data_IF_177942045194
#
_entry.id   IF_177942045194
#
_cell.length_a   1.000
_cell.length_b   1.000
_cell.length_c   1.000
_cell.angle_alpha   90.00
_cell.angle_beta   90.00
_cell.angle_gamma   90.00
#
_symmetry.space_group_name_H-M   'P 1'
#
loop_
_entity.id
_entity.type
_entity.pdbx_description
1 polymer ?
#
# COMPACT_ATOMS: atom_id res chain seq x y z
N UNK A 1 -42.91 -3.17 -15.91
CA UNK A 1 -42.23 -2.52 -17.24
C UNK A 1 -41.09 -2.38 -16.73
N UNK A 2 -40.33 -3.15 -16.85
CA UNK A 2 -39.22 -2.89 -16.23
C UNK A 2 -38.24 -1.72 -17.00
N UNK A 3 -37.41 -0.50 -16.82
CA UNK A 3 -36.83 0.54 -17.36
C UNK A 3 -35.74 -0.02 -17.87
N UNK A 4 -35.06 0.10 -18.86
CA UNK A 4 -34.04 -0.34 -19.23
C UNK A 4 -32.61 -0.14 -18.56
N UNK A 5 -32.00 -0.63 -18.19
CA UNK A 5 -30.78 -0.27 -17.06
C UNK A 5 -29.97 0.52 -17.99
N UNK A 6 -29.36 1.77 -17.57
CA UNK A 6 -28.15 2.63 -18.50
C UNK A 6 -27.42 2.13 -18.53
N UNK A 7 -26.89 1.46 -19.52
CA UNK A 7 -25.52 1.09 -19.36
C UNK A 7 -24.37 1.95 -19.08
N UNK A 8 -24.10 2.00 -17.94
CA UNK A 8 -22.66 2.82 -17.36
C UNK A 8 -21.40 2.37 -17.59
N UNK A 9 -20.41 2.89 -17.92
CA UNK A 9 -19.23 2.70 -17.91
C UNK A 9 -18.37 3.42 -16.95
N UNK A 10 -17.14 2.49 -16.25
CA UNK A 10 -16.54 3.28 -15.21
C UNK A 10 -15.31 3.09 -15.88
N UNK A 11 -14.06 3.76 -15.91
CA UNK A 11 -12.74 3.73 -15.82
C UNK A 11 -12.15 3.59 -14.73
N UNK A 12 -10.82 2.61 -14.83
CA UNK A 12 -10.17 2.36 -13.71
C UNK A 12 -9.22 2.58 -13.78
N UNK A 13 -8.22 3.46 -13.39
CA UNK A 13 -6.95 3.62 -13.40
C UNK A 13 -6.31 2.65 -12.50
N UNK A 14 -4.89 2.04 -12.89
CA UNK A 14 -4.17 1.54 -12.26
C UNK A 14 -2.30 1.44 -12.92
N UNK A 15 -1.23 1.25 -11.89
CA UNK A 15 -0.14 0.83 -13.15
C UNK A 15 0.06 -0.80 -13.03
N UNK A 16 1.33 -0.94 -13.74
CA UNK A 16 1.47 -2.15 -14.19
C UNK A 16 2.75 -2.37 -13.15
N UNK A 17 2.95 -3.50 -12.54
CA UNK A 17 3.74 -4.09 -11.80
C UNK A 17 3.63 -3.94 -10.29
N UNK A 18 4.91 -4.43 -9.48
CA UNK A 18 4.47 -4.08 -8.00
C UNK A 18 4.79 -2.67 -7.53
N UNK A 19 4.30 -2.46 -6.47
CA UNK A 19 5.02 -1.13 -5.91
C UNK A 19 6.36 -1.21 -5.15
N UNK A 20 6.74 -2.35 -5.16
CA UNK A 20 7.88 -3.01 -5.29
C UNK A 20 9.13 -3.37 -5.81
N UNK A 21 8.65 -2.96 -7.44
CA UNK A 21 9.24 -3.16 -8.62
C UNK A 21 9.69 -4.51 -8.92
N UNK A 22 8.59 -5.41 -8.77
CA UNK A 22 9.00 -6.91 -8.66
C UNK A 22 8.06 -7.34 -9.75
N UNK A 23 8.35 -7.59 -11.11
CA UNK A 23 7.41 -8.29 -11.86
C UNK A 23 6.27 -8.91 -11.15
N UNK A 24 5.11 -8.76 -11.18
CA UNK A 24 3.70 -9.25 -10.74
C UNK A 24 2.76 -9.73 -11.56
N UNK A 25 3.25 -11.08 -12.50
CA UNK A 25 1.85 -11.15 -13.13
C UNK A 25 0.63 -11.02 -12.66
N UNK A 26 0.48 -11.50 -11.29
CA UNK A 26 -0.87 -11.57 -10.49
C UNK A 26 -2.06 -10.65 -10.11
N UNK A 27 -1.43 -9.19 -10.47
CA UNK A 27 -1.66 -8.02 -10.29
C UNK A 27 -2.79 -7.97 -11.17
N UNK A 28 -2.73 -8.27 -12.25
CA UNK A 28 -3.73 -7.95 -13.49
C UNK A 28 -4.97 -8.98 -13.00
N UNK A 29 -4.74 -10.02 -12.86
CA UNK A 29 -5.43 -11.27 -12.58
C UNK A 29 -6.39 -10.95 -11.26
N UNK A 30 -5.64 -10.77 -10.33
CA UNK A 30 -6.79 -9.68 -9.43
C UNK A 30 -7.86 -8.91 -9.70
N UNK A 31 -7.18 -7.85 -10.56
CA UNK A 31 -7.70 -6.65 -11.01
C UNK A 31 -8.79 -7.26 -11.99
N UNK A 32 -8.81 -8.46 -12.39
CA UNK A 32 -9.47 -8.81 -13.75
C UNK A 32 -10.83 -9.81 -12.77
N UNK A 33 -10.61 -10.14 -11.90
CA UNK A 33 -11.61 -11.14 -11.04
C UNK A 33 -12.19 -10.36 -10.43
N UNK A 34 -11.26 -9.23 -9.62
CA UNK A 34 -12.53 -7.95 -9.15
C UNK A 34 -13.44 -7.42 -9.96
N UNK A 35 -12.89 -6.78 -11.14
CA UNK A 35 -13.68 -6.29 -12.38
C UNK A 35 -14.69 -7.36 -12.85
N UNK A 36 -14.50 -8.31 -13.06
CA UNK A 36 -16.06 -9.59 -13.55
C UNK A 36 -16.62 -9.82 -11.77
N UNK A 37 -16.23 -9.72 -10.99
CA UNK A 37 -17.18 -10.11 -9.99
C UNK A 37 -17.72 -8.46 -10.06
N UNK A 38 -17.17 -7.62 -9.97
CA UNK A 38 -18.03 -6.19 -9.75
C UNK A 38 -19.41 -6.41 -10.98
N UNK A 39 -18.48 -6.47 -12.26
CA UNK A 39 -19.79 -6.45 -13.48
C UNK A 39 -21.18 -7.73 -13.13
N UNK A 40 -20.34 -8.48 -12.46
CA UNK A 40 -21.59 -9.88 -12.41
C UNK A 40 -22.60 -9.15 -10.98
N UNK A 41 -22.22 -8.70 -9.67
CA UNK A 41 -22.83 -7.84 -8.66
C UNK A 41 -23.57 -6.77 -9.45
N UNK A 42 -23.47 -5.83 -10.02
CA UNK A 42 -23.88 -4.84 -10.79
C UNK A 42 -24.24 -4.88 -12.48
N UNK A 43 -25.57 -6.20 -13.04
CA UNK A 43 -26.04 -5.51 -14.12
C UNK A 43 -26.47 -4.32 -15.09
N UNK A 44 -25.45 -4.55 -15.89
CA UNK A 44 -25.30 -2.91 -16.78
C UNK A 44 -24.72 -2.11 -16.46
N UNK A 45 -23.48 -2.44 -15.81
CA UNK A 45 -22.19 -1.37 -15.08
C UNK A 45 -21.14 -2.00 -15.96
N UNK A 46 -19.89 -1.09 -16.79
CA UNK A 46 -19.16 -1.95 -17.40
C UNK A 46 -17.64 -1.57 -17.03
N UNK A 47 -16.86 -2.38 -16.46
CA UNK A 47 -15.43 -1.14 -16.26
C UNK A 47 -14.44 -1.44 -16.87
N UNK A 48 -13.74 -0.48 -17.41
CA UNK A 48 -12.84 -0.20 -18.69
C UNK A 48 -11.72 0.05 -17.91
N UNK A 49 -10.22 -0.43 -18.19
CA UNK A 49 -9.46 -0.03 -17.65
C UNK A 49 -7.96 0.13 -19.18
N UNK A 50 -7.14 1.26 -18.88
CA UNK A 50 -5.86 1.11 -19.40
C UNK A 50 -4.85 0.56 -18.51
N UNK A 51 -4.34 -0.65 -19.26
CA UNK A 51 -2.99 -1.56 -18.90
C UNK A 51 -1.79 -1.50 -20.09
N UNK A 52 -0.92 -1.67 -18.62
CA UNK A 52 0.71 -0.99 -19.90
C UNK A 52 1.18 0.39 -19.59
N UNK A 53 0.80 1.04 -18.00
CA UNK A 53 0.86 2.34 -17.31
C UNK A 53 2.21 1.45 -16.37
N UNK A 54 3.35 1.88 -16.58
CA UNK A 54 4.66 1.72 -15.55
C UNK A 54 4.34 2.53 -14.29
N UNK A 55 4.88 1.83 -13.27
CA UNK A 55 4.61 2.69 -12.03
C UNK A 55 5.07 3.80 -12.28
N UNK A 56 6.90 3.92 -12.41
CA UNK A 56 7.75 5.00 -12.62
C UNK A 56 6.82 6.37 -13.23
N UNK A 57 6.11 5.91 -14.39
CA UNK A 57 5.74 6.81 -15.32
C UNK A 57 3.98 7.11 -14.75
N UNK A 58 3.22 6.67 -13.19
CA UNK A 58 2.07 6.46 -13.31
C UNK A 58 1.60 7.70 -12.23
N UNK A 59 2.74 8.18 -11.86
CA UNK A 59 2.67 9.62 -11.56
C UNK A 59 1.79 11.18 -12.27
N UNK A 60 2.49 10.90 -13.01
CA UNK A 60 2.89 11.89 -14.45
C UNK A 60 1.69 11.64 -15.18
N UNK A 61 1.27 10.44 -15.26
CA UNK A 61 -0.31 9.90 -16.25
C UNK A 61 -1.51 10.69 -15.35
N UNK A 62 -1.44 9.68 -14.09
CA UNK A 62 -2.89 10.49 -13.55
C UNK A 62 -2.45 11.97 -13.18
N UNK A 63 -1.29 12.71 -12.99
CA UNK A 63 -1.34 13.86 -12.84
C UNK A 63 -1.81 14.66 -14.26
N UNK A 64 -1.57 14.52 -15.05
CA UNK A 64 -1.46 14.97 -16.61
C UNK A 64 -2.97 14.44 -16.67
N UNK A 65 -3.79 13.35 -16.34
CA UNK A 65 -5.09 13.39 -16.91
C UNK A 65 -6.11 14.38 -15.54
N UNK A 66 -6.09 14.11 -14.64
CA UNK A 66 -6.40 15.64 -14.14
C UNK A 66 -6.70 16.47 -14.09
N UNK A 67 -5.21 16.99 -14.43
CA UNK A 67 -4.93 18.44 -15.05
C UNK A 67 -6.16 18.69 -16.94
N UNK A 68 -5.91 17.67 -17.66
CA UNK A 68 -6.54 17.75 -18.48
C UNK A 68 -8.40 17.00 -18.38
N UNK A 69 -8.85 16.96 -17.34
CA UNK A 69 -10.19 16.92 -16.83
C UNK A 69 -10.67 15.28 -17.80
N UNK A 70 -9.81 14.70 -18.13
CA UNK A 70 -10.29 13.07 -18.67
C UNK A 70 -9.25 12.08 -17.98
N UNK A 71 -8.97 12.23 -15.94
CA UNK A 71 -8.53 11.26 -15.49
C UNK A 71 -10.15 9.87 -15.13
N UNK A 72 -9.63 8.75 -15.21
CA UNK A 72 -10.51 7.40 -14.57
C UNK A 72 -11.24 8.17 -13.33
N UNK A 73 -12.32 7.63 -13.75
CA UNK A 73 -13.67 7.64 -12.23
C UNK A 73 -12.87 7.00 -11.23
N UNK A 74 -12.01 6.18 -11.27
CA UNK A 74 -12.00 5.06 -10.16
C UNK A 74 -10.39 5.17 -10.57
N UNK A 75 -9.17 5.30 -9.94
CA UNK A 75 -7.85 5.15 -10.22
C UNK A 75 -7.31 5.26 -8.25
N UNK A 76 -5.74 4.31 -8.71
CA UNK A 76 -5.06 4.09 -7.77
C UNK A 76 -4.10 5.01 -7.34
N UNK A 77 -3.90 5.90 -6.32
CA UNK A 77 -2.85 6.83 -5.72
C UNK A 77 -1.56 6.19 -4.96
N UNK A 78 -0.34 6.48 -5.94
CA UNK A 78 0.80 6.44 -4.86
C UNK A 78 0.76 7.39 -3.59
N UNK A 79 2.01 6.45 -3.28
CA UNK A 79 1.68 7.42 -1.55
C UNK A 79 1.95 8.52 -1.87
N UNK A 80 3.01 8.85 -2.46
CA UNK A 80 3.86 10.21 -2.64
C UNK A 80 2.78 11.44 -3.00
N UNK A 81 1.80 11.12 -3.93
CA UNK A 81 1.07 11.54 -4.23
C UNK A 81 -0.21 12.19 -3.65
N UNK A 82 -0.57 11.51 -2.93
CA UNK A 82 -1.99 11.24 -1.86
C UNK A 82 -2.06 12.49 -1.59
N UNK A 83 -1.30 12.86 -0.78
CA UNK A 83 -1.21 14.68 0.22
C UNK A 83 -2.01 15.85 -0.95
N UNK A 84 -0.96 15.35 -2.51
CA UNK A 84 -1.36 16.53 -3.13
C UNK A 84 -2.58 16.36 -3.62
N UNK A 85 -3.45 15.45 -4.14
CA UNK A 85 -4.28 15.28 -4.94
C UNK A 85 -5.25 15.19 -3.96
N UNK A 86 -5.28 14.91 -2.71
CA UNK A 86 -6.04 15.42 -1.58
C UNK A 86 -5.99 16.95 -1.31
N UNK A 87 -5.36 17.18 -1.16
CA UNK A 87 -4.96 18.69 -0.67
C UNK A 87 -5.29 20.23 -1.86
N UNK A 88 -5.83 19.14 -3.28
CA UNK A 88 -5.79 20.39 -4.49
C UNK A 88 -7.37 19.88 -4.78
N UNK A 89 -8.37 19.58 -3.87
CA UNK A 89 -9.57 18.85 -4.28
C UNK A 89 -9.65 17.46 -5.42
N UNK A 90 -8.55 16.91 -6.02
CA UNK A 90 -8.20 16.12 -6.95
C UNK A 90 -9.29 15.25 -6.86
N UNK A 91 -9.35 14.82 -5.36
CA UNK A 91 -9.80 13.01 -5.07
C UNK A 91 -10.94 13.87 -3.58
N UNK A 92 -12.06 12.91 -4.42
CA UNK A 92 -13.16 12.85 -3.42
C UNK A 92 -13.01 12.95 -2.48
N UNK A 93 -13.97 13.48 -1.21
CA UNK A 93 -14.41 12.79 -0.29
C UNK A 93 -14.94 11.37 0.01
N UNK A 94 -14.77 10.16 0.98
CA UNK A 94 -16.17 9.36 0.89
C UNK A 94 -16.44 9.16 1.74
N UNK A 95 -16.70 9.83 2.82
CA UNK A 95 -17.42 9.56 4.13
C UNK A 95 -18.93 9.52 4.16
N UNK A 96 -19.20 10.07 3.40
CA UNK A 96 -20.69 10.23 3.27
C UNK A 96 -21.21 8.81 2.24
N UNK A 97 -20.23 8.21 1.88
CA UNK A 97 -20.57 6.90 1.18
C UNK A 97 -20.16 5.82 1.81
N UNK A 98 -19.48 5.74 2.35
CA UNK A 98 -18.87 4.82 3.67
C UNK A 98 -20.14 4.98 4.63
N UNK A 99 -20.61 6.02 4.98
CA UNK A 99 -21.07 6.08 6.64
C UNK A 99 -23.14 5.39 5.87
N UNK A 100 -22.92 5.66 4.82
CA UNK A 100 -24.43 5.23 3.78
C UNK A 100 -24.64 3.57 3.48
N UNK A 101 -23.23 2.84 3.33
CA UNK A 101 -23.06 1.17 3.01
C UNK A 101 -23.11 0.84 4.55
N UNK A 102 -23.80 0.46 4.46
CA UNK A 102 -23.93 -1.04 5.81
C UNK A 102 -23.21 -1.98 6.00
N UNK A 103 -22.99 -2.63 4.55
CA UNK A 103 -22.01 -3.87 4.19
C UNK A 103 -20.45 -2.97 4.13
N UNK A 104 -20.47 -1.68 4.42
CA UNK A 104 -19.28 -1.33 4.03
C UNK A 104 -18.16 -1.48 5.73
N UNK A 105 -17.18 -2.71 6.21
CA UNK A 105 -16.65 -2.85 7.09
C UNK A 105 -15.14 -2.30 7.01
N UNK A 106 -14.95 -1.23 8.00
CA UNK A 106 -13.54 -0.64 8.35
C UNK A 106 -13.20 -1.60 9.18
N UNK A 107 -13.20 -2.83 9.74
CA UNK A 107 -12.64 -3.58 10.55
C UNK A 107 -11.61 -4.81 9.51
N UNK A 108 -12.01 -4.69 8.76
CA UNK A 108 -11.49 -5.62 7.61
C UNK A 108 -9.99 -4.59 7.06
N UNK A 109 -9.83 -3.40 7.24
CA UNK A 109 -8.18 -2.79 7.46
C UNK A 109 -7.85 -2.72 8.51
N UNK A 110 -6.23 -2.74 8.24
CA UNK A 110 -5.63 -2.21 9.24
C UNK A 110 -5.72 -0.84 9.77
N UNK A 111 -5.51 -0.66 11.14
CA UNK A 111 -6.14 0.67 11.31
C UNK A 111 -5.33 1.50 10.85
N UNK A 112 -3.94 1.46 10.69
CA UNK A 112 -2.96 2.83 10.21
C UNK A 112 -2.96 2.34 8.75
N UNK A 113 -2.84 1.77 8.15
CA UNK A 113 -3.40 1.92 6.47
C UNK A 113 -4.97 2.46 6.24
N UNK A 114 -5.85 2.04 6.71
CA UNK A 114 -6.96 2.89 6.97
C UNK A 114 -6.93 4.55 7.26
N UNK A 115 -6.05 5.01 8.13
CA UNK A 115 -5.95 6.25 9.11
C UNK A 115 -5.00 6.85 7.49
N UNK A 116 -3.92 6.08 6.79
CA UNK A 116 -3.43 6.73 5.44
C UNK A 116 -4.36 7.62 4.69
N UNK A 117 -4.93 6.68 4.68
CA UNK A 117 -6.10 7.47 3.22
C UNK A 117 -6.77 8.91 3.75
N UNK A 118 -6.79 9.21 5.10
CA UNK A 118 -7.65 10.56 5.60
C UNK A 118 -6.86 11.66 5.63
N UNK A 119 -7.24 12.47 5.39
CA UNK A 119 -6.39 13.89 5.61
C UNK A 119 -7.91 15.18 6.28
N UNK A 120 -7.08 15.49 7.20
CA UNK A 120 -7.84 16.50 8.29
C UNK A 120 -8.92 16.26 8.13
N UNK A 121 -9.37 14.82 8.84
CA UNK A 121 -10.48 13.93 9.18
C UNK A 121 -11.62 14.05 8.02
N UNK A 122 -11.00 14.03 6.82
CA UNK A 122 -11.99 13.23 5.57
C UNK A 122 -10.80 12.07 5.06
N UNK A 123 -12.11 11.08 4.82
CA UNK A 123 -11.30 10.18 3.64
C UNK A 123 -11.57 10.27 2.54
N UNK A 124 -10.01 10.07 1.67
CA UNK A 124 -10.13 10.46 0.44
C UNK A 124 -9.81 9.27 -0.42
N UNK A 125 -9.27 8.01 0.33
CA UNK A 125 -8.59 6.58 -0.36
C UNK A 125 -9.16 5.79 0.75
N UNK A 126 -9.34 4.76 0.05
CA UNK A 126 -9.31 3.44 0.44
C UNK A 126 -8.06 2.39 0.36
N UNK A 127 -7.43 1.82 1.66
CA UNK A 127 -6.22 1.37 1.15
C UNK A 127 -6.44 -0.15 0.33
N UNK A 128 -5.68 -0.48 -0.56
CA UNK A 128 -5.80 -1.76 -1.74
C UNK A 128 -4.51 -2.85 -0.87
N UNK A 129 -3.63 -2.06 -0.44
CA UNK A 129 -2.49 -2.97 0.03
C UNK A 129 -1.79 -2.20 0.97
N UNK A 130 -1.04 -3.34 1.75
CA UNK A 130 -0.52 -2.89 2.93
C UNK A 130 0.83 -3.62 2.88
N UNK A 131 2.36 -2.88 2.96
CA UNK A 131 3.41 -3.70 3.56
C UNK A 131 4.00 -3.08 4.87
N UNK A 132 3.63 -3.87 5.86
CA UNK A 132 4.43 -3.63 6.74
C UNK A 132 5.66 -3.59 6.86
N UNK A 133 6.22 -2.44 7.48
CA UNK A 133 7.59 -2.48 7.55
C UNK A 133 7.81 -3.55 9.05
N UNK A 134 9.05 -4.53 8.95
CA UNK A 134 9.35 -5.24 10.17
C UNK A 134 11.14 -5.29 9.92
N UNK A 135 11.43 -5.89 11.20
CA UNK A 135 12.79 -5.75 11.60
C UNK A 135 12.35 -7.62 11.99
N UNK A 136 13.75 -8.42 11.10
CA UNK A 136 13.99 -9.78 11.74
C UNK A 136 15.09 -10.06 12.51
N UNK A 137 14.98 -10.83 13.73
CA UNK A 137 15.59 -10.75 14.22
C UNK A 137 16.08 -12.23 14.31
N UNK A 138 17.33 -12.04 14.18
CA UNK A 138 18.68 -14.16 14.31
C UNK A 138 18.26 -14.46 15.63
N UNK A 139 17.51 -15.41 16.12
CA UNK A 139 17.76 -15.71 17.34
C UNK A 139 18.86 -16.69 18.01
N UNK A 140 19.20 -17.09 16.92
CA UNK A 140 20.34 -18.12 16.89
C UNK A 140 21.71 -17.01 17.72
N UNK A 141 21.95 -16.06 16.73
CA UNK A 141 23.12 -14.96 16.82
C UNK A 141 22.71 -14.78 18.32
N UNK A 142 21.77 -14.08 18.73
CA UNK A 142 21.58 -13.55 20.18
C UNK A 142 21.60 -14.55 21.02
N UNK A 143 20.73 -15.95 21.06
CA UNK A 143 21.57 -16.75 21.84
C UNK A 143 22.61 -17.22 21.79
N UNK A 144 23.65 -17.07 21.11
CA UNK A 144 25.20 -17.38 21.19
C UNK A 144 25.81 -16.07 21.64
N UNK A 145 25.33 -14.99 21.63
CA UNK A 145 26.18 -14.14 22.42
C UNK A 145 25.17 -13.75 23.91
N UNK A 146 24.54 -14.80 24.49
CA UNK A 146 23.68 -14.54 25.62
C UNK A 146 22.90 -13.87 25.75
N UNK A 147 22.12 -13.22 24.65
CA UNK A 147 21.12 -12.54 24.69
C UNK A 147 19.47 -13.63 24.35
N UNK A 148 18.94 -13.75 25.30
CA UNK A 148 17.80 -15.04 25.58
C UNK A 148 16.99 -14.18 24.77
N UNK A 149 16.17 -13.15 25.18
CA UNK A 149 14.63 -13.18 24.79
C UNK A 149 14.80 -10.90 24.10
N UNK A 150 14.66 -10.42 23.77
CA UNK A 150 14.18 -9.05 23.54
C UNK A 150 12.65 -8.44 24.30
N UNK A 151 13.37 -7.63 25.26
CA UNK A 151 11.77 -7.43 25.67
C UNK A 151 10.83 -7.04 25.07
N UNK A 152 9.61 -7.21 25.37
CA UNK A 152 8.69 -6.82 24.36
C UNK A 152 8.15 -5.33 24.22
N UNK A 153 8.63 -4.22 25.68
CA UNK A 153 8.85 -3.18 24.99
C UNK A 153 9.58 -2.43 25.22
N UNK A 154 10.84 -3.50 24.03
CA UNK A 154 12.11 -2.64 23.71
C UNK A 154 11.97 -1.06 23.08
N UNK A 155 13.05 -0.39 23.46
CA UNK A 155 13.11 1.06 23.33
C UNK A 155 14.56 1.09 21.91
N UNK A 156 15.24 2.29 21.49
CA UNK A 156 16.19 2.83 21.09
C UNK A 156 17.30 1.74 22.00
N UNK A 157 17.14 2.26 22.70
CA UNK A 157 18.69 2.27 23.68
C UNK A 157 18.78 0.51 23.65
N UNK A 158 17.86 -0.29 24.39
CA UNK A 158 17.99 -1.55 23.60
C UNK A 158 18.41 -1.76 23.04
N UNK A 159 17.89 -1.20 21.78
CA UNK A 159 18.03 -2.16 20.04
C UNK A 159 19.88 -1.62 20.29
N UNK A 160 20.54 -0.57 20.67
CA UNK A 160 21.59 0.00 20.28
C UNK A 160 22.80 -1.21 21.07
N UNK A 161 22.15 -1.13 22.34
CA UNK A 161 23.00 -2.36 23.58
C UNK A 161 23.26 -3.40 22.60
N UNK A 162 21.85 -3.66 22.17
CA UNK A 162 21.57 -5.38 21.43
C UNK A 162 23.15 -5.33 20.43
N UNK A 163 22.74 -4.25 19.79
CA UNK A 163 23.65 -3.99 18.03
C UNK A 163 24.78 -3.83 18.61
N UNK A 164 25.28 -3.26 20.02
CA UNK A 164 26.94 -3.14 20.14
C UNK A 164 27.55 -4.36 20.48
N UNK A 165 26.77 -5.11 21.72
CA UNK A 165 27.23 -6.26 22.08
C UNK A 165 27.15 -7.22 20.80
N UNK A 166 26.28 -7.38 19.72
CA UNK A 166 26.80 -8.77 18.63
C UNK A 166 27.60 -8.24 17.43
N UNK A 167 27.74 -7.10 18.08
CA UNK A 167 28.70 -6.38 16.45
C UNK A 167 30.35 -6.63 16.93
N UNK A 168 30.89 -7.51 15.97
CA UNK A 168 32.25 -7.78 16.80
C UNK A 168 33.53 -8.38 15.72
N UNK A 169 34.55 -8.71 15.33
CA UNK A 169 35.33 -9.47 14.78
C UNK A 169 35.31 -11.03 15.55
N UNK A 170 34.81 -11.89 14.65
CA UNK A 170 35.12 -13.19 15.34
C UNK A 170 36.05 -14.32 15.61
N UNK A 171 37.11 -13.33 14.31
CA UNK A 171 38.03 -14.49 13.26
C UNK A 171 39.35 -13.86 13.74
N UNK A 172 39.43 -12.44 14.51
CA UNK A 172 40.54 -11.90 15.04
C UNK A 172 41.52 -11.25 13.95
N UNK A 173 40.91 -10.85 12.83
CA UNK A 173 41.81 -10.06 12.05
C UNK A 173 41.66 -8.54 11.89
N UNK A 174 40.85 -8.02 13.10
CA UNK A 174 40.74 -6.54 13.33
C UNK A 174 39.77 -6.00 12.07
N UNK A 175 39.10 -6.97 11.53
CA UNK A 175 38.01 -5.98 11.17
C UNK A 175 36.34 -6.90 11.57
N UNK A 176 35.55 -6.19 11.85
CA UNK A 176 33.85 -6.73 12.15
C UNK A 176 33.41 -7.32 10.72
N UNK A 177 33.08 -8.77 11.26
CA UNK A 177 32.59 -9.97 10.06
C UNK A 177 31.02 -9.98 10.61
N UNK A 178 30.72 -9.86 12.07
CA UNK A 178 29.56 -9.93 12.72
C UNK A 178 29.13 -8.57 13.04
N UNK A 179 27.47 -8.51 12.54
CA UNK A 179 26.74 -7.02 13.13
C UNK A 179 25.67 -7.26 13.44
N UNK A 180 25.26 -6.17 14.25
CA UNK A 180 24.25 -6.32 15.16
C UNK A 180 23.02 -6.17 14.47
N UNK A 181 23.38 -4.66 13.09
CA UNK A 181 22.12 -4.61 12.46
C UNK A 181 22.33 -4.92 10.79
N UNK A 182 21.94 -4.98 9.73
CA UNK A 182 21.62 -4.50 8.79
C UNK A 182 20.52 -4.41 7.68
N UNK A 183 21.05 -3.06 7.64
CA UNK A 183 19.97 -2.45 7.13
C UNK A 183 19.73 -2.39 5.20
N UNK A 184 18.45 -2.38 4.73
CA UNK A 184 17.90 -2.02 3.51
C UNK A 184 18.54 -0.66 3.21
N UNK A 185 19.57 -0.15 2.98
CA UNK A 185 19.66 1.17 1.88
C UNK A 185 18.96 1.37 0.63
#
# INVERSE_FOLDING_TARGET
MEMPCKKRTITLGFFTGSPWDVPDAYTYQIIDDAVAKFEADHPGVKVKYVSGIQKDDYSEYIASALIKGNAPDVFFVLPEDFSTFAGTDALMKLDGYIDRDADYDKTRYYSASFAFGNISGSQYGIPFESVPGMMFVNKTLLKNEGIREIPKDWTWDDFYEICDRVTKDTDGNGIEDQFGVCGYT
#
